data_IF_682343420431
#
_entry.id   IF_682343420431
#
_cell.length_a   1.000
_cell.length_b   1.000
_cell.length_c   1.000
_cell.angle_alpha   90.00
_cell.angle_beta   90.00
_cell.angle_gamma   90.00
#
_symmetry.space_group_name_H-M   'P 1'
#
loop_
_entity.id
_entity.type
_entity.pdbx_description
1 polymer ?
#
# COMPACT_ATOMS: atom_id res chain seq x y z
N UNK A 1 -19.34 35.81 34.73
CA UNK A 1 -19.10 35.00 33.32
C UNK A 1 -19.30 33.62 33.49
N UNK A 2 -20.57 33.17 32.96
CA UNK A 2 -20.35 31.37 33.54
C UNK A 2 -19.07 30.66 32.91
N UNK A 3 -18.72 29.94 33.34
CA UNK A 3 -17.61 28.78 33.04
C UNK A 3 -16.18 29.92 33.13
N UNK A 4 -15.70 31.05 33.84
CA UNK A 4 -14.53 31.70 33.72
C UNK A 4 -13.73 30.71 34.02
N UNK A 5 -13.77 29.70 35.00
CA UNK A 5 -12.58 28.83 35.21
C UNK A 5 -12.37 27.95 34.09
N UNK A 6 -13.26 27.41 33.16
CA UNK A 6 -13.06 26.75 31.88
C UNK A 6 -12.19 27.76 30.80
N UNK A 7 -12.79 29.29 30.85
CA UNK A 7 -11.86 30.00 30.53
C UNK A 7 -10.15 29.93 30.30
N UNK A 8 -10.29 29.96 31.47
CA UNK A 8 -8.49 30.11 31.96
C UNK A 8 -7.83 28.60 32.14
N UNK A 9 -8.82 27.65 32.22
CA UNK A 9 -8.12 26.10 31.79
C UNK A 9 -7.62 26.05 30.55
N UNK A 10 -8.74 26.53 29.27
CA UNK A 10 -8.24 26.63 28.01
C UNK A 10 -6.82 27.68 27.91
N UNK A 11 -6.75 28.48 28.10
CA UNK A 11 -5.93 29.33 28.12
C UNK A 11 -4.24 28.88 28.67
N UNK A 12 -4.29 28.32 29.77
CA UNK A 12 -2.99 28.04 30.73
C UNK A 12 -3.06 26.29 30.74
N UNK A 13 -4.27 25.47 30.32
CA UNK A 13 -4.16 24.36 30.64
C UNK A 13 -4.13 23.89 32.04
N UNK A 14 -3.49 22.98 32.49
CA UNK A 14 -3.17 22.12 33.77
C UNK A 14 -2.20 22.76 34.56
N UNK A 15 -1.98 23.39 34.36
CA UNK A 15 -0.94 24.80 34.57
C UNK A 15 -1.44 25.65 35.94
N UNK A 16 -2.56 25.83 35.50
CA UNK A 16 -3.56 26.66 36.29
C UNK A 16 -3.37 26.83 38.14
N UNK A 17 -3.71 25.76 38.25
CA UNK A 17 -2.98 25.22 39.60
C UNK A 17 -1.73 26.11 39.97
N UNK A 18 -0.91 25.42 39.17
CA UNK A 18 0.46 25.88 39.91
C UNK A 18 0.58 27.61 39.90
N UNK A 19 -0.21 28.48 39.45
CA UNK A 19 -0.36 30.16 38.98
C UNK A 19 -1.22 30.23 40.68
N UNK A 20 -2.40 29.75 41.08
CA UNK A 20 -3.52 30.17 41.95
C UNK A 20 -3.47 29.06 43.23
N UNK A 21 -2.54 27.90 43.44
CA UNK A 21 -2.83 26.76 44.08
C UNK A 21 -3.73 26.22 44.51
N UNK A 22 -4.83 26.43 43.61
CA UNK A 22 -6.20 25.79 43.76
C UNK A 22 -6.33 24.21 42.86
N UNK A 23 -6.79 23.60 43.47
CA UNK A 23 -7.45 22.26 42.56
C UNK A 23 -8.61 22.65 41.16
N UNK A 24 -8.51 22.17 40.13
CA UNK A 24 -9.38 22.62 38.95
C UNK A 24 -10.58 21.65 39.56
N UNK A 25 -11.33 22.83 39.42
CA UNK A 25 -12.94 21.96 39.79
C UNK A 25 -13.37 21.15 38.24
N UNK A 26 -13.58 19.92 38.83
CA UNK A 26 -13.42 18.69 38.16
C UNK A 26 -15.16 18.89 37.05
N UNK A 27 -16.06 19.98 37.21
CA UNK A 27 -17.19 20.16 36.59
C UNK A 27 -16.47 20.83 35.30
N UNK A 28 -16.04 22.27 35.68
CA UNK A 28 -15.02 23.01 34.51
C UNK A 28 -14.20 22.00 33.47
N UNK A 29 -13.31 21.39 33.94
CA UNK A 29 -12.65 20.60 33.28
C UNK A 29 -13.34 19.70 32.45
N UNK A 30 -14.56 19.50 32.71
CA UNK A 30 -15.15 18.62 31.75
C UNK A 30 -16.07 19.43 30.45
N UNK A 31 -16.10 21.03 30.91
CA UNK A 31 -16.59 21.61 30.24
C UNK A 31 -15.45 22.33 29.39
N UNK A 32 -14.63 22.50 29.69
CA UNK A 32 -13.14 22.63 28.70
C UNK A 32 -13.33 21.51 27.45
N UNK A 33 -13.70 20.15 27.80
CA UNK A 33 -13.64 19.23 26.74
C UNK A 33 -14.29 19.19 26.10
N UNK A 34 -15.19 20.09 25.76
CA UNK A 34 -16.60 20.49 25.00
C UNK A 34 -16.24 21.35 24.06
N UNK A 35 -15.13 22.45 24.66
CA UNK A 35 -14.76 23.32 23.22
C UNK A 35 -13.80 23.03 22.43
N UNK A 36 -13.94 23.72 20.82
CA UNK A 36 -13.32 23.11 19.72
C UNK A 36 -11.47 23.80 20.27
N UNK A 37 -10.89 23.07 19.76
CA UNK A 37 -9.35 22.87 19.76
C UNK A 37 -8.67 24.53 19.65
N UNK A 38 -8.77 25.44 18.73
CA UNK A 38 -8.85 26.61 18.85
C UNK A 38 -9.61 27.93 19.56
N UNK A 39 -10.52 27.07 20.19
CA UNK A 39 -11.04 28.33 21.30
C UNK A 39 -9.61 28.87 22.30
N UNK A 40 -8.64 28.26 22.60
CA UNK A 40 -7.70 29.26 23.42
C UNK A 40 -6.98 30.41 22.25
N UNK A 41 -6.91 30.28 20.76
CA UNK A 41 -6.20 31.23 19.92
C UNK A 41 -7.09 32.01 20.18
N UNK A 42 -8.54 31.58 19.87
CA UNK A 42 -9.74 32.68 19.87
C UNK A 42 -10.05 33.89 20.66
N UNK A 43 -10.15 33.23 22.22
CA UNK A 43 -9.86 33.68 23.47
C UNK A 43 -8.93 34.72 23.02
N UNK A 44 -7.43 34.78 23.13
CA UNK A 44 -6.54 35.89 23.10
C UNK A 44 -6.63 36.52 21.89
N UNK A 45 -7.51 36.74 20.66
CA UNK A 45 -7.76 37.60 19.76
C UNK A 45 -8.93 37.96 20.20
N UNK A 46 -9.40 38.00 21.15
CA UNK A 46 -10.41 38.82 21.07
C UNK A 46 -12.14 38.41 21.19
N UNK A 47 -12.26 36.86 21.10
CA UNK A 47 -13.38 36.01 20.85
C UNK A 47 -14.33 36.55 21.99
N UNK A 48 -15.50 36.74 22.20
CA UNK A 48 -16.48 36.41 23.35
C UNK A 48 -16.48 35.40 23.67
N UNK A 49 -16.49 34.88 24.89
CA UNK A 49 -16.66 33.62 25.83
C UNK A 49 -18.23 32.97 25.76
N UNK A 50 -18.23 32.14 24.98
CA UNK A 50 -19.50 31.84 25.40
C UNK A 50 -20.21 29.82 26.14
N UNK A 51 -21.32 30.00 26.01
CA UNK A 51 -21.19 28.22 26.32
C UNK A 51 -20.99 27.23 25.21
N UNK A 52 -20.78 26.52 25.90
CA UNK A 52 -20.19 25.35 24.97
C UNK A 52 -20.89 24.98 23.28
N UNK A 53 -22.07 25.02 23.86
CA UNK A 53 -23.34 24.25 22.69
C UNK A 53 -22.97 25.18 21.94
N UNK A 54 -22.45 26.71 22.03
CA UNK A 54 -22.73 27.47 20.68
C UNK A 54 -21.23 27.93 20.41
N UNK A 55 -20.42 27.56 20.92
CA UNK A 55 -18.49 27.70 20.65
C UNK A 55 -17.97 27.29 19.77
N UNK A 56 -18.22 26.31 18.87
CA UNK A 56 -17.92 25.49 17.85
C UNK A 56 -17.92 26.87 16.77
N UNK A 57 -19.62 26.94 16.34
CA UNK A 57 -20.30 27.82 15.71
C UNK A 57 -19.74 29.33 15.59
N UNK A 58 -19.82 29.98 16.60
CA UNK A 58 -18.79 31.27 16.67
C UNK A 58 -17.74 31.26 17.11
N UNK A 59 -17.05 30.53 17.69
CA UNK A 59 -15.36 29.98 17.10
C UNK A 59 -15.61 30.59 15.61
N UNK A 60 -15.47 29.65 15.11
CA UNK A 60 -15.19 29.24 13.85
C UNK A 60 -15.80 30.79 12.95
N UNK A 61 -17.37 31.17 13.09
CA UNK A 61 -17.41 32.61 12.60
C UNK A 61 -16.64 33.80 13.19
N UNK A 62 -16.06 33.62 14.13
CA UNK A 62 -15.04 34.46 14.18
C UNK A 62 -13.60 34.10 13.39
N UNK A 63 -13.41 33.36 13.29
CA UNK A 63 -11.79 33.04 12.22
C UNK A 63 -12.49 33.42 10.79
N UNK A 64 -13.55 32.79 10.35
CA UNK A 64 -14.18 33.74 8.75
C UNK A 64 -14.08 34.99 9.04
N UNK A 65 -14.21 35.77 9.75
CA UNK A 65 -13.76 37.42 9.46
C UNK A 65 -12.64 37.48 9.71
N UNK A 66 -11.54 36.80 10.33
CA UNK A 66 -10.39 37.12 10.11
C UNK A 66 -9.57 36.67 9.02
N UNK A 67 -10.23 35.73 8.07
CA UNK A 67 -9.39 35.36 7.06
C UNK A 67 -10.39 36.15 6.15
N UNK A 68 -11.65 36.49 6.12
CA UNK A 68 -11.86 36.87 5.28
C UNK A 68 -11.52 37.87 3.98
N UNK A 69 -10.37 38.53 4.25
CA UNK A 69 -9.31 39.68 3.65
C UNK A 69 -8.59 38.70 3.59
N UNK A 70 -8.09 37.56 3.93
CA UNK A 70 -6.78 36.79 3.20
C UNK A 70 -6.99 35.62 2.14
N UNK A 71 -8.34 35.51 1.13
CA UNK A 71 -8.87 34.58 0.63
C UNK A 71 -8.58 35.68 -0.83
N UNK A 72 -8.25 34.90 -1.82
CA UNK A 72 -8.95 35.01 -3.48
C UNK A 72 -10.76 35.20 -3.47
N UNK A 73 -10.72 36.75 -3.85
CA UNK A 73 -11.85 36.99 -4.24
C UNK A 73 -12.95 35.91 -4.83
N UNK A 74 -14.30 36.12 -3.92
CA UNK A 74 -15.19 34.87 -3.86
C UNK A 74 -14.83 33.56 -4.03
N UNK A 75 -13.99 33.67 -2.87
CA UNK A 75 -13.65 32.12 -2.01
C UNK A 75 -14.15 32.17 -0.68
N UNK A 76 -14.56 31.20 0.11
CA UNK A 76 -14.83 31.31 1.46
C UNK A 76 -14.74 29.79 1.86
N UNK A 77 -14.03 29.62 3.31
CA UNK A 77 -14.26 28.68 4.13
C UNK A 77 -15.28 28.08 4.32
N UNK A 78 -14.80 26.39 3.70
CA UNK A 78 -16.59 26.02 4.30
C UNK A 78 -16.27 25.21 5.94
N UNK A 79 -15.00 24.42 5.65
CA UNK A 79 -14.35 23.66 6.93
C UNK A 79 -12.61 23.74 6.87
N UNK A 80 -12.32 24.35 8.03
CA UNK A 80 -10.93 24.23 8.69
C UNK A 80 -10.70 23.51 10.17
N UNK A 81 -10.45 22.17 10.03
CA UNK A 81 -9.86 21.70 11.02
C UNK A 81 -8.99 20.11 11.17
N UNK A 82 -8.77 19.85 12.38
CA UNK A 82 -7.56 18.75 12.29
C UNK A 82 -8.29 17.35 13.18
N UNK A 83 -8.33 16.55 12.70
CA UNK A 83 -8.47 15.45 13.48
C UNK A 83 -7.97 15.01 14.89
N UNK A 84 -8.55 14.44 15.60
CA UNK A 84 -8.21 14.06 17.13
C UNK A 84 -6.60 13.50 16.66
N UNK A 85 -5.30 14.07 17.27
CA UNK A 85 -4.38 13.22 17.01
C UNK A 85 -3.66 12.12 17.76
N UNK A 86 -3.45 11.02 17.46
CA UNK A 86 -2.85 10.02 18.05
C UNK A 86 -1.54 9.93 18.14
N UNK A 87 -0.55 9.11 18.99
CA UNK A 87 0.75 8.23 18.37
C UNK A 87 0.86 7.85 17.57
N UNK A 88 1.25 8.11 16.62
CA UNK A 88 1.81 7.13 15.02
C UNK A 88 0.47 6.36 14.88
N UNK A 89 -0.62 7.31 14.82
CA UNK A 89 -2.02 7.68 13.89
C UNK A 89 -1.88 8.56 12.77
N UNK A 90 -2.28 7.77 11.64
CA UNK A 90 -2.52 9.12 10.75
C UNK A 90 -3.53 10.26 11.14
N UNK A 91 -2.68 11.50 10.68
CA UNK A 91 -4.15 12.79 11.66
C UNK A 91 -4.23 13.42 10.11
N UNK A 92 -5.14 13.79 9.60
CA UNK A 92 -5.73 14.56 8.63
C UNK A 92 -5.96 15.84 8.82
N UNK A 93 -5.59 16.95 7.95
CA UNK A 93 -6.14 18.24 8.16
C UNK A 93 -7.18 17.98 6.97
N UNK A 94 -8.41 19.21 6.95
CA UNK A 94 -9.55 19.30 6.65
C UNK A 94 -9.72 20.46 5.97
N UNK A 95 -9.22 20.90 4.83
CA UNK A 95 -9.87 21.97 4.84
C UNK A 95 -10.80 22.26 3.07
N UNK A 96 -12.06 22.99 3.22
CA UNK A 96 -12.63 23.13 1.98
C UNK A 96 -12.64 24.81 2.03
N UNK A 97 -13.08 25.14 0.68
CA UNK A 97 -13.20 25.87 -0.05
C UNK A 97 -14.39 26.38 -1.24
N UNK A 98 -15.52 27.34 -0.91
CA UNK A 98 -16.22 27.32 -2.11
C UNK A 98 -16.00 28.72 -2.53
N UNK A 99 -16.14 28.33 -4.01
CA UNK A 99 -15.94 29.56 -4.95
C UNK A 99 -17.41 30.09 -5.54
N UNK A 100 -17.69 30.84 -5.34
CA UNK A 100 -18.92 31.92 -5.64
C UNK A 100 -19.21 31.84 -7.29
N UNK A 101 -17.87 32.27 -8.03
CA UNK A 101 -17.90 32.50 -9.48
C UNK A 101 -17.05 31.88 -10.59
N UNK A 102 -16.93 30.40 -9.85
CA UNK A 102 -16.57 29.06 -11.00
C UNK A 102 -15.36 29.13 -11.37
N UNK A 103 -14.12 29.96 -11.45
CA UNK A 103 -13.09 30.32 -11.88
C UNK A 103 -11.75 29.87 -11.63
N UNK A 104 -11.67 28.91 -12.05
CA UNK A 104 -10.01 28.94 -11.18
C UNK A 104 -9.64 27.29 -10.95
N UNK A 105 -8.41 26.21 -11.17
CA UNK A 105 -7.95 25.40 -9.94
C UNK A 105 -7.45 25.84 -9.17
N UNK A 106 -7.96 26.11 -7.74
CA UNK A 106 -7.29 26.56 -6.16
C UNK A 106 -6.50 25.17 -6.37
N UNK A 107 -4.86 25.42 -5.10
CA UNK A 107 -4.15 23.85 -4.97
C UNK A 107 -3.61 24.97 -3.89
N UNK A 108 -3.88 23.83 -2.79
CA UNK A 108 -3.62 24.23 -1.95
C UNK A 108 -2.01 23.51 -1.24
N UNK A 109 -1.52 24.58 -0.32
CA UNK A 109 -0.01 23.97 0.34
C UNK A 109 -0.23 23.88 1.59
N UNK A 110 0.37 22.97 2.30
CA UNK A 110 0.33 22.78 3.93
C UNK A 110 1.68 22.82 4.42
N UNK A 111 1.29 23.22 5.54
CA UNK A 111 2.47 23.29 6.63
C UNK A 111 2.03 23.15 8.22
N UNK A 112 2.77 22.27 8.53
CA UNK A 112 2.59 21.35 10.06
C UNK A 112 3.78 22.11 11.13
N UNK A 113 2.56 22.51 12.25
CA UNK A 113 3.63 23.07 13.29
C UNK A 113 3.17 22.16 14.68
N UNK A 114 4.17 22.16 15.55
CA UNK A 114 4.30 21.74 16.39
C UNK A 114 4.07 22.51 17.87
N UNK A 115 3.22 22.75 18.79
CA UNK A 115 2.80 23.63 19.66
C UNK A 115 3.41 23.01 21.47
N UNK A 116 2.96 23.76 21.91
CA UNK A 116 3.44 23.54 23.58
C UNK A 116 2.07 22.84 24.22
N UNK A 117 1.67 22.77 25.33
CA UNK A 117 0.21 21.69 25.71
C UNK A 117 -1.03 22.70 25.29
N UNK A 118 -0.82 24.37 25.35
CA UNK A 118 -1.98 24.71 25.02
C UNK A 118 -1.38 25.54 24.15
N UNK A 119 -2.17 25.61 22.73
CA UNK A 119 -2.35 26.19 21.24
C UNK A 119 -0.97 27.46 21.20
N UNK A 120 0.01 27.62 21.75
CA UNK A 120 1.12 28.48 21.71
C UNK A 120 2.79 28.18 21.26
N UNK A 121 3.05 28.72 20.84
CA UNK A 121 4.83 28.55 20.86
C UNK A 121 4.84 27.76 19.52
N UNK A 122 3.96 27.53 18.61
CA UNK A 122 4.08 26.71 17.36
C UNK A 122 4.94 27.22 16.28
N UNK A 123 5.93 26.35 16.37
CA UNK A 123 7.24 25.86 15.70
C UNK A 123 7.28 24.97 14.39
N UNK A 124 7.53 25.45 12.74
CA UNK A 124 7.19 24.64 12.04
C UNK A 124 7.95 23.39 11.85
N UNK A 125 7.52 22.08 11.54
CA UNK A 125 8.42 20.66 11.66
C UNK A 125 8.17 20.89 9.80
N UNK A 126 9.88 20.94 9.92
CA UNK A 126 10.20 20.58 8.48
C UNK A 126 9.85 19.88 7.81
N UNK A 127 9.84 20.19 6.22
CA UNK A 127 9.37 18.87 4.99
C UNK A 127 7.60 18.26 5.74
N UNK A 128 6.97 18.45 6.39
CA UNK A 128 6.14 17.99 6.59
C UNK A 128 4.57 19.19 5.90
N UNK A 129 4.46 18.84 4.68
CA UNK A 129 4.09 19.44 3.57
C UNK A 129 2.56 19.24 3.30
N UNK A 130 2.06 17.82 3.61
CA UNK A 130 1.21 16.90 3.15
C UNK A 130 -0.24 17.17 4.11
N UNK A 131 -1.35 16.50 3.33
CA UNK A 131 -2.82 16.54 4.20
C UNK A 131 -2.65 16.04 5.53
N UNK A 132 -1.63 15.14 5.42
CA UNK A 132 -1.47 14.13 6.42
C UNK A 132 -0.14 14.38 7.37
N UNK A 133 -0.23 14.19 8.72
CA UNK A 133 0.47 14.41 9.80
C UNK A 133 0.78 13.02 10.56
N UNK A 134 1.59 11.92 10.67
CA UNK A 134 2.38 11.28 11.66
C UNK A 134 2.59 11.27 12.88
N UNK A 135 1.90 11.73 13.97
CA UNK A 135 2.40 12.03 15.18
C UNK A 135 3.39 11.33 15.82
N UNK A 136 4.42 11.65 16.67
CA UNK A 136 5.56 10.92 16.80
C UNK A 136 5.47 10.65 18.20
N UNK A 137 5.94 10.08 19.15
CA UNK A 137 5.82 9.72 20.85
C UNK A 137 6.69 11.07 21.29
N UNK A 138 7.39 12.07 20.96
CA UNK A 138 8.13 13.05 21.43
C UNK A 138 6.06 14.65 20.92
N UNK A 139 5.10 14.15 20.44
CA UNK A 139 4.24 14.99 20.06
C UNK A 139 3.21 15.08 21.05
N UNK A 140 3.51 13.46 21.69
CA UNK A 140 2.30 13.57 22.93
C UNK A 140 1.67 13.98 24.27
N UNK A 141 1.27 15.50 24.19
CA UNK A 141 0.42 16.32 25.28
C UNK A 141 0.53 17.44 24.58
N UNK A 142 0.97 18.17 23.61
CA UNK A 142 1.21 18.59 22.67
C UNK A 142 0.30 19.21 21.49
N UNK A 143 -0.05 20.56 21.21
CA UNK A 143 -0.74 20.76 20.38
C UNK A 143 -0.10 20.67 18.57
N UNK A 144 -1.58 20.19 17.41
CA UNK A 144 -0.80 20.48 16.17
C UNK A 144 -1.45 21.66 16.36
N UNK A 145 -0.69 22.12 15.00
CA UNK A 145 -1.43 23.55 14.09
C UNK A 145 -0.94 23.12 12.50
N UNK A 146 -1.50 23.20 11.79
CA UNK A 146 -1.81 23.38 9.74
C UNK A 146 -1.75 24.28 9.44
N UNK A 147 -1.38 24.98 8.91
CA UNK A 147 -1.61 26.29 8.13
C UNK A 147 -1.69 25.75 6.43
N UNK A 148 -3.21 26.25 5.60
CA UNK A 148 -3.48 25.57 4.17
C UNK A 148 -2.74 27.15 3.75
N UNK A 149 -2.06 27.09 2.79
CA UNK A 149 -1.77 28.33 1.88
C UNK A 149 -2.37 27.86 0.06
N UNK A 150 -3.82 28.90 0.33
CA UNK A 150 -4.29 28.66 -1.26
C UNK A 150 -3.49 29.24 -2.58
N UNK A 151 -3.24 28.70 -3.31
CA UNK A 151 -2.95 29.10 -4.40
C UNK A 151 -3.83 29.27 -5.67
N UNK A 152 -4.13 30.13 -6.13
CA UNK A 152 -5.11 30.09 -7.66
C UNK A 152 -4.35 30.90 -8.46
N UNK A 153 -3.98 30.40 -9.78
CA UNK A 153 -3.35 30.92 -10.84
C UNK A 153 -1.92 31.75 -10.76
N UNK A 154 -1.34 30.48 -9.67
CA UNK A 154 0.05 30.81 -9.32
C UNK A 154 0.37 32.17 -8.51
N UNK A 155 -0.47 32.57 -7.84
CA UNK A 155 -1.16 33.47 -6.87
C UNK A 155 -0.91 32.93 -5.36
N UNK A 156 -0.21 32.92 -4.82
CA UNK A 156 -0.32 32.67 -3.51
C UNK A 156 -1.21 33.60 -2.22
N UNK A 157 -1.96 33.43 -1.86
CA UNK A 157 -2.90 33.95 -0.75
C UNK A 157 -2.36 33.05 0.69
N UNK A 158 -2.15 34.56 1.85
CA UNK A 158 -2.13 34.41 3.46
C UNK A 158 -3.24 32.76 3.68
N UNK A 159 -2.16 31.97 4.62
CA UNK A 159 -2.76 31.00 4.72
C UNK A 159 -4.14 31.09 6.10
N UNK A 160 -5.16 30.38 5.74
CA UNK A 160 -5.87 29.91 7.12
C UNK A 160 -5.19 28.83 7.87
N UNK A 161 -5.88 28.35 9.01
CA UNK A 161 -5.35 27.46 9.72
C UNK A 161 -6.02 26.71 10.71
N UNK A 162 -5.84 25.26 11.09
CA UNK A 162 -6.31 24.19 11.56
C UNK A 162 -5.63 24.25 13.03
N UNK A 163 -6.22 23.80 14.26
CA UNK A 163 -5.65 23.42 15.18
C UNK A 163 -5.89 22.17 15.87
N UNK A 164 -5.03 21.52 16.38
CA UNK A 164 -5.38 20.00 16.66
C UNK A 164 -5.72 20.27 18.68
N UNK A 165 -6.78 19.11 18.77
CA UNK A 165 -6.72 19.22 20.47
C UNK A 165 -5.15 18.67 20.64
N UNK A 166 -4.39 18.49 21.89
CA UNK A 166 -3.43 17.65 22.32
C UNK A 166 -3.13 16.41 21.99
N UNK A 167 -1.63 15.91 21.12
CA UNK A 167 -1.92 14.56 20.96
C UNK A 167 -1.92 13.57 21.92
N UNK A 168 -2.79 12.85 21.73
CA UNK A 168 -3.16 11.44 22.41
C UNK A 168 -1.70 10.54 22.39
N UNK A 169 -2.00 9.73 23.47
CA UNK A 169 -1.05 8.45 23.15
C UNK A 169 -1.79 7.35 22.83
N UNK A 170 -0.99 6.95 21.94
CA UNK A 170 -1.41 6.13 21.17
C UNK A 170 -2.41 4.99 21.76
N UNK A 171 -3.46 4.08 20.36
CA UNK A 171 -4.44 3.14 21.45
C UNK A 171 -4.23 1.72 21.46
N UNK A 172 -2.60 1.77 21.26
CA UNK A 172 -2.07 0.40 21.06
C UNK A 172 -3.01 -0.37 19.59
N UNK A 173 -3.80 -0.52 19.10
CA UNK A 173 -4.61 -1.02 17.80
C UNK A 173 -3.98 -0.77 16.72
N UNK A 174 -3.42 -1.59 16.25
CA UNK A 174 -2.98 -1.39 15.00
C UNK A 174 -3.95 -1.52 13.74
N UNK A 175 -3.18 -0.50 12.75
CA UNK A 175 -4.38 -0.37 11.81
C UNK A 175 -3.68 -0.62 10.34
N UNK A 176 -3.94 -1.04 9.15
CA UNK A 176 -3.59 -0.92 8.26
C UNK A 176 -4.09 0.26 7.31
N UNK A 177 -3.12 0.80 6.95
CA UNK A 177 -3.35 1.66 6.49
C UNK A 177 -3.04 1.65 4.56
N UNK A 178 -2.48 0.86 4.17
CA UNK A 178 -2.25 0.49 3.04
C UNK A 178 -1.97 -0.96 3.14
N UNK A 179 -2.26 -2.00 1.73
CA UNK A 179 -2.29 -3.17 1.12
C UNK A 179 -1.75 -3.05 -0.34
N UNK A 180 -0.68 -3.47 -0.72
CA UNK A 180 -0.21 -3.90 -1.87
C UNK A 180 0.50 -5.15 -2.05
N UNK A 181 0.18 -5.59 -3.15
CA UNK A 181 0.89 -7.12 -3.81
C UNK A 181 1.94 -6.44 -4.85
N UNK A 182 3.35 -6.88 -4.31
CA UNK A 182 4.24 -6.60 -5.40
C UNK A 182 4.79 -8.22 -6.38
N UNK A 183 5.32 -8.44 -7.37
CA UNK A 183 5.74 -8.99 -7.76
C UNK A 183 5.32 -9.16 -9.28
N UNK A 184 5.57 -9.79 -9.96
CA UNK A 184 5.08 -10.25 -11.59
C UNK A 184 4.03 -11.06 -11.42
N UNK A 185 3.01 -11.07 -11.95
CA UNK A 185 1.81 -11.65 -12.02
C UNK A 185 2.02 -12.71 -13.50
N UNK A 186 2.94 -13.74 -13.26
CA UNK A 186 3.23 -14.58 -14.24
C UNK A 186 3.63 -15.68 -13.19
N UNK A 187 3.22 -17.02 -14.18
CA UNK A 187 3.62 -18.54 -13.37
C UNK A 187 5.08 -18.59 -13.15
N UNK A 188 5.30 -19.37 -11.71
CA UNK A 188 6.76 -19.40 -11.09
C UNK A 188 6.85 -18.46 -10.43
N UNK A 189 6.56 -16.99 -10.67
CA UNK A 189 7.25 -16.04 -9.53
C UNK A 189 6.55 -16.02 -8.77
N UNK A 190 7.40 -14.91 -7.60
CA UNK A 190 6.47 -14.95 -6.19
C UNK A 190 6.20 -13.62 -5.89
N UNK A 191 5.04 -13.51 -5.51
CA UNK A 191 4.29 -12.50 -5.13
C UNK A 191 4.41 -11.97 -3.43
N UNK A 192 4.54 -10.78 -2.89
CA UNK A 192 4.43 -10.43 -1.38
C UNK A 192 3.53 -9.45 -1.64
N UNK A 193 3.35 -9.69 -0.50
CA UNK A 193 2.36 -8.81 0.25
C UNK A 193 2.81 -7.47 1.24
N UNK A 194 2.70 -6.24 0.99
CA UNK A 194 2.98 -5.50 1.62
C UNK A 194 2.67 -4.50 2.21
N UNK A 195 1.94 -4.71 3.73
CA UNK A 195 1.05 -4.16 4.54
C UNK A 195 2.13 -2.91 5.23
N UNK A 196 1.32 -1.61 5.07
CA UNK A 196 1.70 -0.39 5.79
C UNK A 196 0.83 -0.06 6.88
N UNK A 197 1.63 -0.03 8.20
CA UNK A 197 0.65 -0.42 9.56
C UNK A 197 0.86 1.15 10.02
N UNK A 198 -0.45 1.73 10.71
CA UNK A 198 -0.06 2.18 11.81
C UNK A 198 -0.30 1.21 13.23
N UNK A 199 1.00 1.85 13.49
CA UNK A 199 0.76 0.78 14.99
C UNK A 199 0.42 1.45 16.50
N UNK A 200 0.30 2.42 16.38
CA UNK A 200 -0.41 3.69 16.96
C UNK A 200 -0.47 3.29 18.61
N UNK A 201 1.00 3.50 18.70
CA UNK A 201 2.24 3.12 19.85
C UNK A 201 2.20 1.95 20.19
N UNK A 202 1.93 1.08 19.73
CA UNK A 202 1.85 -0.65 20.30
C UNK A 202 3.19 -1.05 19.64
N UNK A 203 3.53 -2.64 20.06
CA UNK A 203 5.02 -2.91 19.54
C UNK A 203 4.68 -3.74 18.18
N UNK A 204 5.81 -3.36 17.16
CA UNK A 204 5.62 -4.02 16.00
C UNK A 204 5.08 -5.53 16.24
N UNK A 205 4.70 -6.32 15.96
CA UNK A 205 4.55 -8.25 15.97
C UNK A 205 4.49 -8.49 14.44
N UNK A 206 4.63 -9.74 14.46
CA UNK A 206 3.89 -10.44 13.26
C UNK A 206 2.42 -10.79 12.79
N UNK A 207 1.99 -10.29 12.22
CA UNK A 207 0.67 -10.35 11.50
C UNK A 207 0.47 -11.90 10.88
N UNK A 208 -0.51 -11.95 10.58
CA UNK A 208 -1.80 -13.00 10.09
C UNK A 208 -1.72 -12.56 8.73
N UNK A 209 -1.07 -13.60 7.43
CA UNK A 209 -1.43 -13.39 6.11
C UNK A 209 -2.10 -14.70 6.09
N UNK A 210 -3.12 -14.12 4.35
CA UNK A 210 -3.29 -15.66 4.13
C UNK A 210 -3.47 -15.21 2.26
N UNK A 211 -3.30 -15.91 1.63
CA UNK A 211 -3.89 -15.93 0.10
C UNK A 211 -4.74 -16.76 -0.45
N UNK A 212 -5.86 -16.17 -1.18
CA UNK A 212 -6.42 -17.12 -1.59
C UNK A 212 -6.77 -16.49 -3.20
N UNK A 213 -7.35 -17.97 -3.79
CA UNK A 213 -7.78 -17.55 -5.44
C UNK A 213 -9.06 -17.41 -5.34
N UNK A 214 -9.26 -16.37 -6.29
CA UNK A 214 -10.84 -15.78 -6.77
C UNK A 214 -11.11 -16.94 -7.98
N UNK A 215 -12.64 -17.35 -7.78
CA UNK A 215 -13.29 -18.13 -8.59
C UNK A 215 -14.44 -17.90 -8.99
N UNK A 216 -14.81 -18.23 -10.22
CA UNK A 216 -16.01 -18.04 -10.70
C UNK A 216 -17.74 -17.82 -9.13
N UNK A 217 -17.53 -18.69 -8.49
CA UNK A 217 -18.20 -18.74 -7.33
C UNK A 217 -17.82 -18.57 -5.88
N UNK A 218 -16.77 -17.54 -5.73
CA UNK A 218 -16.38 -17.39 -4.43
C UNK A 218 -14.62 -17.12 -4.33
N UNK A 219 -14.27 -17.30 -3.32
CA UNK A 219 -13.06 -17.28 -2.84
C UNK A 219 -12.19 -18.82 -2.48
N UNK A 220 -11.85 -19.58 -2.79
CA UNK A 220 -10.92 -20.72 -2.66
C UNK A 220 -9.63 -20.52 -2.17
N UNK A 221 -9.65 -20.86 -0.23
CA UNK A 221 -8.28 -21.13 0.32
C UNK A 221 -7.39 -21.68 -0.59
N UNK A 222 -5.98 -21.43 -1.11
CA UNK A 222 -4.57 -21.61 -1.16
C UNK A 222 -3.76 -22.56 -0.04
N UNK A 223 -4.10 -24.07 0.04
CA UNK A 223 -3.59 -24.48 1.12
C UNK A 223 -2.06 -24.29 1.26
N UNK A 224 -1.37 -23.82 2.43
CA UNK A 224 -0.03 -23.40 2.80
C UNK A 224 0.55 -22.11 2.53
N UNK A 225 -0.89 -21.11 1.76
CA UNK A 225 -0.42 -19.93 1.86
C UNK A 225 -0.53 -18.96 2.52
N UNK A 226 0.16 -19.07 3.82
CA UNK A 226 -0.44 -18.35 5.22
C UNK A 226 0.47 -17.15 5.10
N UNK A 227 1.76 -17.06 4.64
CA UNK A 227 3.04 -16.64 4.38
C UNK A 227 2.84 -15.04 3.43
N UNK A 228 3.63 -14.28 3.59
CA UNK A 228 3.85 -12.69 3.50
C UNK A 228 4.38 -13.01 1.64
N UNK A 229 4.94 -14.27 1.48
CA UNK A 229 5.34 -14.19 0.07
C UNK A 229 4.28 -15.66 -0.77
N UNK A 230 3.93 -15.60 -1.62
CA UNK A 230 3.30 -16.73 -2.28
C UNK A 230 3.88 -17.07 -3.75
N UNK A 231 4.39 -18.20 -4.02
CA UNK A 231 5.26 -18.78 -5.05
C UNK A 231 3.70 -19.28 -6.19
N UNK A 232 3.60 -18.39 -7.40
CA UNK A 232 2.61 -18.66 -8.64
C UNK A 232 2.98 -19.94 -9.15
N UNK A 233 1.01 -20.59 -9.39
CA UNK A 233 2.06 -21.92 -9.66
C UNK A 233 0.75 -22.10 -11.06
N UNK A 234 0.81 -22.87 -11.39
CA UNK A 234 -0.09 -23.58 -13.34
C UNK A 234 -1.31 -23.05 -13.01
N UNK A 235 -1.62 -23.75 -11.66
CA UNK A 235 -3.40 -23.39 -11.45
C UNK A 235 -3.64 -22.03 -10.94
N UNK A 236 -2.64 -21.21 -11.01
CA UNK A 236 -3.10 -19.83 -10.42
C UNK A 236 -3.74 -19.02 -12.04
N UNK A 237 -2.67 -19.56 -13.15
CA UNK A 237 -2.84 -19.01 -14.35
C UNK A 237 -4.88 -18.92 -14.79
N UNK A 238 -4.66 -17.94 -15.31
CA UNK A 238 -6.05 -17.07 -15.39
C UNK A 238 -7.09 -16.43 -13.81
N UNK A 239 -6.81 -16.87 -13.14
CA UNK A 239 -6.75 -16.07 -11.60
C UNK A 239 -6.77 -15.26 -11.21
N UNK A 240 -7.39 -14.36 -10.15
CA UNK A 240 -6.89 -13.25 -9.43
C UNK A 240 -6.77 -13.91 -8.23
N UNK A 241 -5.86 -13.40 -7.38
CA UNK A 241 -5.71 -13.85 -6.29
C UNK A 241 -6.17 -12.67 -4.89
N UNK A 242 -6.26 -13.01 -3.90
CA UNK A 242 -6.55 -12.24 -2.57
C UNK A 242 -5.56 -12.33 -1.77
N UNK A 243 -4.70 -11.18 -1.48
CA UNK A 243 -4.27 -11.45 -0.30
C UNK A 243 -4.85 -10.39 0.91
N UNK A 244 -4.90 -11.31 1.98
CA UNK A 244 -5.86 -10.88 3.26
C UNK A 244 -4.49 -10.23 4.52
N UNK A 245 -4.39 -9.40 5.14
CA UNK A 245 -3.67 -8.93 6.43
C UNK A 245 -4.50 -9.08 7.24
N UNK A 246 -3.78 -8.96 8.51
CA UNK A 246 -4.39 -8.75 9.77
C UNK A 246 -3.08 -8.67 10.76
N UNK A 247 -2.72 -7.18 11.35
CA UNK A 247 -1.88 -6.67 12.03
C UNK A 247 -1.66 -6.83 13.18
N UNK A 248 -0.54 -7.24 14.12
CA UNK A 248 -1.16 -8.17 15.38
C UNK A 248 0.23 -7.35 15.85
N UNK A 249 0.33 -6.97 17.58
CA UNK A 249 1.16 -5.87 17.84
C UNK A 249 2.01 -7.54 18.52
N UNK A 250 2.89 -7.04 19.36
CA UNK A 250 4.13 -7.88 20.01
C UNK A 250 2.98 -8.61 21.06
N UNK A 251 2.16 -7.64 22.19
CA UNK A 251 1.46 -7.91 22.99
C UNK A 251 0.24 -8.72 22.79
N UNK A 252 0.37 -9.06 21.43
CA UNK A 252 -1.20 -9.74 20.61
C UNK A 252 -2.32 -9.08 20.46
N UNK A 253 -2.29 -7.87 20.44
CA UNK A 253 -3.38 -6.54 19.92
C UNK A 253 -3.68 -7.28 18.81
N UNK A 254 -4.85 -7.20 18.09
CA UNK A 254 -5.16 -7.79 16.48
C UNK A 254 -5.95 -6.46 16.06
N UNK A 255 -5.59 -5.77 14.92
CA UNK A 255 -6.17 -4.45 14.38
C UNK A 255 -7.02 -5.14 13.22
N UNK A 256 -7.33 -4.51 12.38
CA UNK A 256 -9.15 -4.93 11.33
C UNK A 256 -8.19 -6.30 10.35
N UNK A 257 -8.40 -6.76 9.58
CA UNK A 257 -8.25 -7.36 8.82
C UNK A 257 -8.75 -6.62 7.47
N UNK A 258 -7.00 -5.87 6.77
CA UNK A 258 -7.55 -5.88 5.22
C UNK A 258 -7.40 -6.83 3.83
N UNK A 259 -7.77 -6.32 2.99
CA UNK A 259 -7.49 -7.32 1.69
C UNK A 259 -7.32 -6.60 0.38
N UNK A 260 -6.61 -6.88 -0.55
CA UNK A 260 -6.23 -6.58 -1.55
C UNK A 260 -6.37 -8.02 -3.09
N UNK A 261 -6.37 -6.71 -3.88
CA UNK A 261 -6.62 -7.80 -5.41
C UNK A 261 -6.01 -7.99 -6.21
N UNK A 262 -5.06 -9.41 -7.07
CA UNK A 262 -4.27 -8.54 -8.05
C UNK A 262 -4.93 -8.50 -9.21
N UNK A 263 -4.60 -8.09 -10.36
CA UNK A 263 -5.10 -9.09 -11.84
C UNK A 263 -4.72 -10.22 -11.71
N UNK A 264 -5.09 -10.61 -12.88
CA UNK A 264 -5.33 -12.37 -13.48
C UNK A 264 -3.43 -12.66 -13.79
N UNK A 265 -3.35 -13.81 -13.34
CA UNK A 265 -1.89 -14.25 -13.47
C UNK A 265 -2.08 -14.68 -14.82
N UNK A 266 -0.52 -14.51 -15.77
CA UNK A 266 -0.54 -15.29 -16.98
C UNK A 266 0.40 -16.26 -17.04
N UNK A 267 1.01 -17.10 -17.87
CA UNK A 267 1.33 -18.05 -17.97
C UNK A 267 2.61 -17.52 -18.65
N UNK A 268 3.67 -18.22 -17.64
CA UNK A 268 4.94 -18.83 -18.00
C UNK A 268 5.62 -18.25 -19.68
N UNK A 269 6.34 -18.17 -19.85
CA UNK A 269 6.99 -18.36 -20.91
C UNK A 269 7.44 -19.60 -21.52
N UNK A 270 6.94 -20.37 -22.48
CA UNK A 270 7.18 -21.50 -22.92
C UNK A 270 8.31 -22.10 -22.79
N UNK A 271 9.04 -23.25 -21.82
CA UNK A 271 10.46 -23.60 -21.61
C UNK A 271 10.29 -24.92 -21.45
N UNK A 272 11.54 -25.90 -21.70
CA UNK A 272 11.84 -27.13 -21.43
C UNK A 272 12.91 -26.95 -20.65
N UNK A 273 13.09 -27.85 -19.65
CA UNK A 273 14.57 -28.37 -18.63
C UNK A 273 14.37 -29.51 -18.69
N UNK A 274 15.98 -29.89 -18.41
CA UNK A 274 16.11 -31.22 -18.37
C UNK A 274 16.05 -32.27 -19.30
N UNK A 275 16.45 -31.92 -20.93
CA UNK A 275 16.05 -32.54 -21.73
C UNK A 275 17.04 -34.08 -21.57
N UNK A 276 16.76 -35.44 -22.26
CA UNK A 276 17.42 -36.13 -22.41
C UNK A 276 17.19 -37.37 -23.09
N UNK A 277 17.24 -38.20 -23.96
CA UNK A 277 17.18 -39.13 -24.56
C UNK A 277 17.57 -40.96 -23.41
N UNK A 278 16.48 -41.71 -24.06
CA UNK A 278 16.26 -42.94 -23.28
C UNK A 278 16.24 -44.11 -24.37
N UNK A 279 16.79 -44.95 -24.18
CA UNK A 279 16.67 -46.16 -25.50
C UNK A 279 18.02 -47.04 -25.30
N UNK A 280 18.23 -48.01 -25.84
CA UNK A 280 19.24 -48.59 -26.17
C UNK A 280 19.43 -48.39 -27.29
N UNK A 281 21.16 -47.99 -27.56
CA UNK A 281 21.36 -47.49 -28.68
C UNK A 281 21.79 -47.92 -30.18
N UNK A 282 20.91 -48.95 -30.26
CA UNK A 282 21.27 -50.18 -31.54
C UNK A 282 20.69 -50.06 -32.35
N UNK A 283 20.94 -50.40 -33.63
CA UNK A 283 19.99 -50.47 -34.80
C UNK A 283 18.67 -51.30 -34.72
N UNK A 284 17.96 -50.44 -34.90
CA UNK A 284 16.34 -51.38 -35.09
C UNK A 284 15.70 -50.98 -33.99
N UNK A 285 16.09 -50.77 -32.74
CA UNK A 285 15.93 -49.94 -31.43
C UNK A 285 15.28 -48.37 -31.59
N UNK A 286 14.34 -48.27 -30.77
CA UNK A 286 13.25 -47.14 -30.37
C UNK A 286 13.53 -46.17 -29.14
N UNK A 287 14.68 -45.30 -29.73
CA UNK A 287 14.83 -44.29 -28.85
C UNK A 287 13.74 -43.42 -28.30
N UNK A 288 13.29 -42.66 -27.14
CA UNK A 288 12.42 -41.64 -26.78
C UNK A 288 13.11 -40.36 -25.85
N UNK A 289 13.02 -38.88 -26.67
CA UNK A 289 13.80 -37.93 -25.82
C UNK A 289 12.53 -37.26 -25.12
N UNK A 290 12.95 -36.98 -24.04
CA UNK A 290 12.04 -36.22 -23.02
C UNK A 290 12.30 -35.38 -21.98
N UNK A 291 11.69 -34.54 -21.52
CA UNK A 291 12.25 -32.90 -20.95
C UNK A 291 10.64 -32.61 -19.79
N UNK A 292 11.19 -31.76 -19.39
CA UNK A 292 10.20 -31.32 -18.58
C UNK A 292 9.88 -29.81 -18.80
N UNK A 293 8.64 -29.71 -18.83
CA UNK A 293 7.75 -28.23 -20.02
C UNK A 293 7.35 -27.36 -18.69
N UNK A 294 7.90 -26.08 -19.05
CA UNK A 294 7.55 -25.14 -18.42
C UNK A 294 6.71 -24.14 -19.05
N UNK A 295 5.83 -23.13 -18.64
CA UNK A 295 4.66 -22.00 -19.37
C UNK A 295 3.55 -21.58 -19.46
N UNK A 296 2.95 -22.90 -18.76
CA UNK A 296 1.25 -23.10 -19.08
C UNK A 296 1.14 -24.24 -19.19
N UNK A 297 -0.27 -24.42 -19.39
CA UNK A 297 -1.03 -25.77 -20.49
C UNK A 297 0.07 -25.99 -21.62
N UNK A 298 0.97 -26.97 -21.67
CA UNK A 298 1.79 -27.90 -22.64
C UNK A 298 0.33 -28.12 -23.88
N UNK A 299 0.87 -27.51 -25.17
CA UNK A 299 0.61 -27.49 -26.31
C UNK A 299 0.90 -28.51 -27.31
N UNK A 300 0.67 -28.48 -28.77
CA UNK A 300 1.52 -29.15 -30.06
C UNK A 300 2.64 -28.80 -30.15
N UNK A 301 3.14 -29.03 -28.85
CA UNK A 301 4.81 -28.89 -28.68
C UNK A 301 5.56 -29.69 -30.04
N UNK A 302 6.35 -29.24 -30.95
CA UNK A 302 7.17 -29.82 -31.34
C UNK A 302 8.43 -30.82 -31.53
N UNK A 303 8.45 -31.99 -31.74
CA UNK A 303 10.01 -32.77 -31.55
C UNK A 303 10.61 -32.92 -33.07
N UNK A 304 11.80 -32.57 -32.79
CA UNK A 304 12.57 -33.11 -34.19
C UNK A 304 14.10 -33.97 -33.64
N UNK A 305 13.91 -34.71 -34.42
CA UNK A 305 15.63 -35.53 -34.35
C UNK A 305 16.02 -35.75 -35.70
N UNK A 306 17.58 -35.28 -35.19
CA UNK A 306 18.50 -34.78 -36.83
C UNK A 306 19.78 -35.63 -36.33
N UNK A 307 20.28 -36.48 -37.35
CA UNK A 307 21.26 -37.19 -37.73
C UNK A 307 22.27 -35.85 -38.38
N UNK A 308 24.01 -36.23 -37.57
CA UNK A 308 25.20 -35.80 -38.25
C UNK A 308 25.32 -35.88 -39.79
N UNK A 309 25.67 -34.98 -40.14
CA UNK A 309 26.68 -35.69 -41.59
C UNK A 309 27.70 -35.52 -42.12
N UNK A 310 28.52 -35.85 -42.93
CA UNK A 310 30.16 -36.07 -43.13
C UNK A 310 30.71 -34.40 -43.06
N UNK A 311 29.33 -33.49 -43.51
CA UNK A 311 30.23 -31.74 -43.95
C UNK A 311 29.99 -31.76 -42.15
N UNK A 312 29.42 -32.31 -41.32
CA UNK A 312 29.38 -31.79 -39.88
C UNK A 312 28.04 -31.07 -39.85
N UNK A 313 27.28 -30.86 -40.77
CA UNK A 313 25.75 -30.42 -40.88
C UNK A 313 24.67 -31.59 -40.22
N UNK A 314 23.59 -31.19 -39.89
CA UNK A 314 22.45 -31.89 -39.40
C UNK A 314 21.23 -31.74 -40.33
N UNK A 315 20.96 -33.32 -40.67
CA UNK A 315 19.78 -33.70 -41.24
C UNK A 315 18.99 -33.75 -40.29
N UNK A 316 17.41 -33.06 -40.91
CA UNK A 316 16.18 -33.63 -40.22
C UNK A 316 15.81 -34.97 -40.84
N UNK A 317 15.58 -36.23 -39.80
CA UNK A 317 14.98 -37.17 -40.18
C UNK A 317 13.89 -37.85 -39.73
N UNK A 318 13.70 -37.41 -38.52
CA UNK A 318 11.96 -37.22 -38.14
C UNK A 318 11.80 -35.87 -37.29
N UNK A 319 10.33 -35.67 -37.83
CA UNK A 319 9.72 -34.97 -37.02
C UNK A 319 8.15 -34.68 -36.12
N UNK A 320 7.90 -34.32 -35.43
CA UNK A 320 6.46 -34.29 -34.42
C UNK A 320 6.06 -35.84 -34.31
N UNK A 321 7.53 -36.41 -33.44
CA UNK A 321 7.48 -37.32 -32.67
C UNK A 321 8.75 -37.28 -31.27
N UNK A 322 8.36 -37.70 -30.16
CA UNK A 322 9.23 -37.79 -29.42
C UNK A 322 10.02 -39.30 -28.88
N UNK A 323 9.69 -40.16 -30.23
CA UNK A 323 10.67 -41.47 -30.71
C UNK A 323 11.01 -41.59 -31.88
N UNK A 324 11.99 -42.35 -31.93
CA UNK A 324 12.56 -42.54 -33.47
C UNK A 324 13.27 -44.18 -32.96
N UNK A 325 12.94 -44.67 -34.16
CA UNK A 325 13.78 -45.68 -34.72
C UNK A 325 14.41 -45.81 -35.25
N UNK A 326 15.98 -46.18 -34.82
CA UNK A 326 17.07 -46.32 -35.19
C UNK A 326 17.26 -46.96 -36.27
N UNK A 327 17.77 -46.91 -37.64
CA UNK A 327 18.25 -47.05 -39.05
C UNK A 327 19.81 -47.34 -39.30
N UNK A 328 19.77 -48.56 -39.91
CA UNK A 328 21.57 -48.81 -40.46
C UNK A 328 22.26 -47.54 -41.14
N UNK A 329 21.22 -46.32 -41.18
CA UNK A 329 22.04 -45.22 -42.01
C UNK A 329 23.09 -44.20 -40.56
N UNK A 330 22.35 -44.40 -39.65
CA UNK A 330 22.44 -43.98 -38.35
C UNK A 330 23.66 -44.17 -37.69
N UNK A 331 23.92 -45.41 -37.80
CA UNK A 331 25.43 -46.10 -37.51
C UNK A 331 26.67 -45.19 -37.60
N UNK A 332 27.53 -44.94 -36.69
CA UNK A 332 28.51 -44.34 -36.53
C UNK A 332 28.17 -42.82 -36.45
N UNK A 333 27.40 -42.41 -36.42
CA UNK A 333 26.53 -40.97 -36.58
C UNK A 333 26.12 -40.23 -35.10
N UNK A 334 26.33 -38.98 -35.01
CA UNK A 334 25.85 -38.21 -33.88
C UNK A 334 24.18 -38.12 -34.46
N UNK A 335 22.93 -38.33 -33.15
CA UNK A 335 21.72 -38.15 -33.11
C UNK A 335 21.20 -36.99 -32.52
N UNK A 336 20.66 -35.63 -32.76
CA UNK A 336 20.33 -34.50 -32.34
C UNK A 336 18.77 -34.55 -31.86
N UNK A 337 18.38 -34.57 -30.80
CA UNK A 337 16.98 -34.61 -30.27
C UNK A 337 16.61 -33.16 -29.86
N UNK A 338 16.00 -32.44 -30.67
CA UNK A 338 15.11 -31.00 -30.67
C UNK A 338 13.94 -31.03 -29.90
N UNK A 339 13.32 -29.99 -28.94
CA UNK A 339 12.17 -29.91 -28.38
C UNK A 339 11.59 -28.56 -28.38
N UNK A 340 11.20 -28.39 -29.20
CA UNK A 340 10.10 -26.62 -29.22
C UNK A 340 9.09 -27.01 -28.60
N UNK A 341 9.26 -26.22 -27.19
CA UNK A 341 7.62 -25.86 -25.84
C UNK A 341 6.90 -25.28 -26.68
N UNK A 342 5.37 -25.40 -26.76
CA UNK A 342 4.65 -24.58 -27.40
C UNK A 342 3.36 -24.67 -26.29
N UNK A 343 2.86 -23.60 -25.84
CA UNK A 343 1.36 -23.13 -25.05
C UNK A 343 0.12 -23.17 -25.59
N UNK A 344 -0.37 -23.90 -25.50
CA UNK A 344 -2.04 -24.17 -25.49
C UNK A 344 -2.85 -23.14 -26.13
N UNK A 345 -2.57 -21.65 -25.47
CA UNK A 345 -3.17 -20.41 -25.60
C UNK A 345 -2.30 -20.09 -26.48
N UNK A 346 -1.68 -20.23 -27.43
CA UNK A 346 -0.74 -19.56 -28.62
C UNK A 346 0.80 -19.08 -28.26
N UNK A 347 1.34 -18.63 -29.56
CA UNK A 347 2.58 -18.54 -29.76
C UNK A 347 3.22 -17.36 -29.53
N UNK A 348 3.05 -17.13 -28.23
CA UNK A 348 3.49 -15.15 -27.80
C UNK A 348 4.69 -15.10 -26.97
N UNK A 349 5.29 -16.44 -27.09
CA UNK A 349 7.43 -16.23 -26.41
C UNK A 349 8.18 -16.67 -27.06
N UNK A 350 9.01 -16.69 -27.49
CA UNK A 350 10.29 -17.30 -28.31
C UNK A 350 10.71 -18.54 -27.46
N UNK A 351 10.66 -19.80 -28.24
CA UNK A 351 11.04 -20.88 -27.18
C UNK A 351 11.83 -21.10 -26.81
N UNK A 352 12.50 -21.49 -25.88
CA UNK A 352 14.05 -21.88 -25.38
C UNK A 352 14.17 -23.11 -26.18
N UNK A 353 15.31 -23.38 -26.83
CA UNK A 353 15.56 -24.36 -27.96
C UNK A 353 16.70 -24.83 -26.84
N UNK A 354 16.21 -26.24 -26.72
CA UNK A 354 17.32 -27.33 -25.70
C UNK A 354 17.73 -28.47 -26.74
N UNK A 355 19.07 -28.58 -26.90
CA UNK A 355 19.63 -30.33 -27.48
C UNK A 355 20.49 -30.81 -27.11
N UNK A 356 20.16 -32.29 -26.87
CA UNK A 356 21.27 -32.78 -27.03
C UNK A 356 21.70 -33.89 -27.98
N UNK A 357 23.36 -33.85 -27.95
CA UNK A 357 23.80 -34.76 -28.98
C UNK A 357 24.32 -36.31 -27.76
N UNK A 358 23.92 -37.17 -29.40
CA UNK A 358 23.77 -38.68 -28.95
C UNK A 358 24.86 -39.20 -29.86
N UNK A 359 26.01 -39.94 -29.13
CA UNK A 359 27.07 -40.46 -30.08
C UNK A 359 26.53 -41.75 -30.22
N UNK A 360 26.31 -41.91 -31.79
CA UNK A 360 26.12 -43.61 -31.62
C UNK A 360 27.50 -44.34 -32.07
N UNK A 361 27.65 -45.64 -31.31
CA UNK A 361 29.02 -46.03 -31.64
C UNK A 361 28.52 -47.88 -32.26
#
# INVERSE_FOLDING_TARGET
MPHLEAALILLVGPTLKKFNDRDLNPTEAEVVKQYPAHTAICIRDGWEFCSPELAADSTFSFLLEQWKNKLPQDYIVKTAYVDHPFEEDPCHCHFSFTNLSSEGKLVLKYQWFLGGKTPTGFVPIPEELSEVYWPKSEDVGRCLKVECTPVLNDAEFPPVFAVSLPVCLGTGYPKVINLTVNGELVEGNVLKGVPQIAWCGGTPGKGVASWLRRTWNGNAVIDGAEGMEYQLTIDDIDSSLVFMYTPVTEEGVKGDPQCTMTDFVKAGTPSVSNVYVVGDIVEDNTIKGNGKYFGGKEGLSKFQWFREKENGGFLLVLSNSTQYTLIKEDVGWCLKFVYTPINLEGPFNCPLLVCIDILLY
#
